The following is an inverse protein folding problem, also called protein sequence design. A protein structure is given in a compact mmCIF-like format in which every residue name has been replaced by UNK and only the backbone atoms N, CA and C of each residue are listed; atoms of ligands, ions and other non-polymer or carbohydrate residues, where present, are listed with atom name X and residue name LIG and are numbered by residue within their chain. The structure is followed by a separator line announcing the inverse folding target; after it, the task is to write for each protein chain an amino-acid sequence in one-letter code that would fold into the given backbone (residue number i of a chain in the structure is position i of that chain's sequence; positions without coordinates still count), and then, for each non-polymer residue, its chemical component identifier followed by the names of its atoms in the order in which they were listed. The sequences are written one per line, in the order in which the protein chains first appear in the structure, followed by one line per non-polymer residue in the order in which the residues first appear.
data_IF_942250704786
#
_entry.id   IF_942250704786
#
_cell.length_a   1.000
_cell.length_b   1.000
_cell.length_c   1.000
_cell.angle_alpha   90.00
_cell.angle_beta   90.00
_cell.angle_gamma   90.00
#
_symmetry.space_group_name_H-M   'P 1'
#
loop_
_entity.id
_entity.type
_entity.pdbx_description
1 polymer ?
#
# COMPACT_ATOMS: atom_id res chain seq x y z
N UNK A 1 -6.81 91.61 -31.72
CA UNK A 1 -7.42 92.17 -30.67
C UNK A 1 -6.74 91.17 -29.18
N UNK A 2 -5.69 92.23 -28.61
CA UNK A 2 -5.00 91.81 -27.70
C UNK A 2 -6.04 90.71 -26.64
N UNK A 3 -4.98 89.57 -25.70
CA UNK A 3 -5.44 89.41 -24.18
C UNK A 3 -4.24 88.73 -23.73
N UNK A 4 -2.76 88.97 -23.69
CA UNK A 4 -2.43 89.22 -22.29
C UNK A 4 -2.04 88.21 -21.40
N UNK A 5 -0.57 87.88 -21.27
CA UNK A 5 0.04 87.28 -20.50
C UNK A 5 -0.57 87.29 -19.10
N UNK A 6 -0.54 85.88 -18.38
CA UNK A 6 -0.44 86.21 -16.93
C UNK A 6 0.51 84.71 -16.13
N UNK A 7 1.07 85.30 -15.60
CA UNK A 7 2.46 84.56 -15.01
C UNK A 7 2.26 85.03 -13.33
N UNK A 8 1.80 83.63 -12.75
CA UNK A 8 1.69 83.11 -11.55
C UNK A 8 3.09 82.89 -11.06
N UNK A 9 3.85 83.36 -9.70
CA UNK A 9 4.76 82.94 -9.34
C UNK A 9 4.45 81.61 -8.35
N UNK A 10 5.07 80.35 -8.56
CA UNK A 10 4.89 79.66 -7.84
C UNK A 10 5.57 80.01 -7.12
N UNK A 11 5.53 80.11 -5.79
CA UNK A 11 6.44 80.03 -4.77
C UNK A 11 7.63 78.07 -4.27
N UNK A 12 7.69 78.14 -4.35
CA UNK A 12 8.41 76.60 -4.18
C UNK A 12 8.95 76.90 -2.80
N UNK A 13 8.12 76.50 -1.71
CA UNK A 13 8.18 76.34 -0.20
C UNK A 13 9.22 75.21 -0.57
N UNK A 14 10.16 75.82 -0.09
CA UNK A 14 11.61 74.46 0.41
C UNK A 14 11.25 73.94 1.61
N UNK A 15 10.07 72.99 1.95
CA UNK A 15 10.52 72.02 3.09
C UNK A 15 11.05 70.81 2.93
N UNK A 16 12.02 71.32 3.66
CA UNK A 16 13.39 70.45 4.12
C UNK A 16 12.85 69.56 5.14
N UNK A 17 12.55 68.88 4.62
CA UNK A 17 12.27 67.31 5.60
C UNK A 17 14.11 66.80 6.11
N UNK A 18 13.77 67.12 7.27
CA UNK A 18 15.21 66.90 8.25
C UNK A 18 15.06 65.17 8.03
N UNK A 19 16.40 64.96 7.44
CA UNK A 19 16.33 63.28 6.99
C UNK A 19 17.38 63.12 8.03
N UNK A 20 16.60 61.67 9.01
CA UNK A 20 16.65 60.82 10.46
C UNK A 20 17.78 60.25 9.08
N UNK A 21 18.78 60.30 9.93
CA UNK A 21 19.63 59.46 9.95
C UNK A 21 19.68 57.90 10.30
N UNK A 22 19.53 56.96 9.02
CA UNK A 22 19.54 55.43 8.80
C UNK A 22 20.98 55.21 8.91
N UNK A 23 21.05 54.58 9.82
CA UNK A 23 21.99 53.28 9.72
C UNK A 23 21.68 51.68 10.28
N UNK A 24 22.56 51.52 9.47
CA UNK A 24 22.31 50.02 8.97
C UNK A 24 23.32 49.05 9.75
N UNK A 25 23.00 47.66 10.64
CA UNK A 25 24.21 46.87 11.36
C UNK A 25 23.51 45.60 11.11
N UNK A 26 24.16 44.74 10.92
CA UNK A 26 24.38 43.57 10.03
C UNK A 26 25.38 42.18 10.72
N UNK A 27 26.18 42.78 12.03
CA UNK A 27 26.87 42.07 12.81
C UNK A 27 26.36 41.39 13.96
N UNK A 28 26.76 40.59 14.26
CA UNK A 28 25.96 39.83 14.78
C UNK A 28 26.38 39.81 16.58
N UNK A 29 26.98 41.57 16.82
CA UNK A 29 27.32 41.89 17.88
C UNK A 29 27.44 43.50 17.38
N UNK A 30 27.20 44.21 18.45
CA UNK A 30 27.32 45.49 18.32
C UNK A 30 27.33 46.24 19.51
N UNK A 31 27.82 47.82 19.43
CA UNK A 31 27.56 48.83 19.96
C UNK A 31 27.15 50.40 19.65
N UNK A 32 25.81 50.42 20.08
CA UNK A 32 25.33 52.27 19.79
C UNK A 32 25.38 53.06 20.74
N UNK A 33 25.76 54.00 20.30
CA UNK A 33 25.93 55.54 20.87
C UNK A 33 24.99 56.74 20.91
N UNK A 34 24.35 57.36 21.73
CA UNK A 34 24.14 58.64 21.39
C UNK A 34 25.52 59.72 20.76
N UNK A 35 24.65 60.36 19.99
CA UNK A 35 25.61 61.45 19.59
C UNK A 35 26.17 61.76 19.86
N UNK A 36 27.54 62.09 20.31
CA UNK A 36 28.61 62.63 21.17
C UNK A 36 28.61 62.31 22.54
N UNK A 37 28.49 60.99 22.88
CA UNK A 37 28.80 60.10 23.97
C UNK A 37 30.17 59.86 24.08
N UNK A 38 30.90 59.78 25.50
CA UNK A 38 30.05 60.10 26.53
C UNK A 38 30.01 61.50 26.86
N UNK A 39 29.59 62.96 26.42
CA UNK A 39 29.44 64.20 26.07
C UNK A 39 28.32 64.46 26.09
N UNK A 40 27.01 65.39 26.40
CA UNK A 40 25.84 65.58 26.42
C UNK A 40 25.73 65.39 25.05
N UNK A 41 24.75 64.89 24.37
CA UNK A 41 23.92 65.27 23.12
C UNK A 41 23.44 65.90 22.71
N UNK A 42 23.65 65.93 21.16
CA UNK A 42 23.26 67.67 20.53
C UNK A 42 21.66 67.72 20.70
N UNK A 43 20.75 68.64 20.48
CA UNK A 43 19.62 68.91 19.92
C UNK A 43 19.06 68.85 18.61
N UNK A 44 18.12 68.60 18.52
CA UNK A 44 17.38 68.28 16.86
C UNK A 44 18.00 67.18 16.67
N UNK A 45 18.40 66.25 17.16
CA UNK A 45 18.96 65.15 16.60
C UNK A 45 17.80 63.69 16.37
N UNK A 46 17.92 63.24 15.37
CA UNK A 46 17.31 61.93 14.69
C UNK A 46 18.10 60.81 14.01
N UNK A 47 18.29 60.18 14.82
CA UNK A 47 19.03 58.51 14.32
C UNK A 47 18.38 57.43 14.57
N UNK A 48 18.25 56.82 13.77
CA UNK A 48 17.89 55.19 13.97
C UNK A 48 18.95 54.26 13.60
N UNK A 49 18.68 53.10 14.20
CA UNK A 49 20.09 52.07 13.89
C UNK A 49 18.57 50.92 13.62
N UNK A 50 18.80 50.29 12.28
CA UNK A 50 18.12 48.86 11.63
C UNK A 50 19.26 47.79 11.84
N UNK A 51 19.13 47.21 13.08
CA UNK A 51 19.79 46.07 13.06
C UNK A 51 18.96 44.78 12.31
N UNK A 52 19.62 43.93 11.73
CA UNK A 52 18.93 42.77 10.74
C UNK A 52 19.81 41.88 10.80
N UNK A 53 19.75 40.89 11.35
CA UNK A 53 20.15 39.40 11.50
C UNK A 53 19.79 38.19 10.41
N UNK A 54 20.52 37.39 10.21
CA UNK A 54 20.24 36.59 9.41
C UNK A 54 18.91 35.78 9.95
N UNK A 55 17.95 34.76 9.30
CA UNK A 55 16.89 33.93 10.08
C UNK A 55 17.71 32.97 10.72
N UNK A 56 16.88 32.60 11.90
CA UNK A 56 17.00 31.77 12.83
C UNK A 56 17.89 32.27 14.20
N UNK A 57 17.65 33.70 14.06
CA UNK A 57 18.37 34.44 15.12
C UNK A 57 17.25 35.50 15.64
N UNK A 58 17.31 35.74 17.09
CA UNK A 58 16.50 37.19 17.77
C UNK A 58 17.57 37.84 17.78
N UNK A 59 17.73 39.30 18.41
CA UNK A 59 18.55 40.29 18.58
C UNK A 59 17.90 40.16 20.08
N UNK A 60 19.09 40.46 21.22
CA UNK A 60 19.10 40.71 22.46
C UNK A 60 20.18 41.88 22.35
N UNK A 61 18.91 42.70 22.93
CA UNK A 61 19.56 44.42 23.11
C UNK A 61 19.53 44.53 24.68
N UNK A 62 20.55 45.48 25.21
CA UNK A 62 20.42 45.93 26.61
C UNK A 62 21.29 47.15 26.56
N UNK A 63 20.97 48.09 27.59
CA UNK A 63 21.77 49.31 27.94
C UNK A 63 22.61 49.28 29.43
N UNK A 64 23.67 49.83 29.06
CA UNK A 64 24.88 49.58 30.19
C UNK A 64 24.79 51.17 30.77
N UNK A 65 24.28 52.21 29.57
CA UNK A 65 23.95 54.00 30.31
C UNK A 65 23.31 54.11 29.70
N UNK A 66 22.20 55.04 30.26
CA UNK A 66 21.06 55.63 29.89
C UNK A 66 20.79 56.98 30.46
N UNK A 67 20.42 58.21 30.36
CA UNK A 67 20.78 59.21 31.16
C UNK A 67 19.96 60.59 29.41
N UNK A 68 18.33 60.44 29.64
CA UNK A 68 17.41 60.95 28.35
C UNK A 68 17.01 61.69 29.12
N UNK A 69 16.68 63.26 28.78
CA UNK A 69 15.85 64.76 28.94
C UNK A 69 14.27 63.59 29.71
N UNK A 70 13.74 63.69 30.58
CA UNK A 70 12.65 63.20 31.05
C UNK A 70 10.85 64.52 30.29
N UNK A 71 10.18 63.30 29.92
CA UNK A 71 8.89 64.42 30.02
C UNK A 71 7.85 63.11 29.80
N UNK A 72 6.33 63.87 30.37
CA UNK A 72 5.38 63.14 29.80
C UNK A 72 5.10 62.17 29.06
N UNK A 73 4.70 60.49 29.24
CA UNK A 73 5.50 59.69 27.65
C UNK A 73 6.36 59.96 27.40
N UNK A 74 7.78 60.11 27.10
CA UNK A 74 8.81 60.22 26.92
C UNK A 74 8.26 60.97 25.12
N UNK A 75 7.34 62.53 25.19
CA UNK A 75 7.40 63.23 24.45
C UNK A 75 8.16 63.92 23.56
N UNK A 76 9.38 64.25 24.69
CA UNK A 76 10.15 65.23 23.69
C UNK A 76 11.30 64.64 23.57
N UNK A 77 12.78 63.57 24.62
CA UNK A 77 13.84 63.49 24.23
C UNK A 77 13.14 61.44 24.49
N UNK A 78 13.22 60.75 23.45
CA UNK A 78 13.24 59.26 23.70
C UNK A 78 14.32 58.52 23.15
N UNK A 79 14.62 56.97 23.42
CA UNK A 79 14.70 55.91 22.23
C UNK A 79 13.35 55.32 22.53
N UNK A 80 13.30 54.75 21.29
CA UNK A 80 12.12 53.84 20.88
C UNK A 80 12.85 52.12 20.36
N UNK A 81 11.92 51.21 21.02
CA UNK A 81 12.41 50.34 20.32
C UNK A 81 11.38 49.45 19.92
N UNK A 82 11.78 49.28 18.33
CA UNK A 82 10.70 48.28 17.56
C UNK A 82 10.76 47.39 16.67
N UNK A 83 9.98 46.06 16.42
CA UNK A 83 10.33 45.29 15.94
C UNK A 83 9.14 45.44 14.55
N UNK A 84 9.44 45.47 13.38
CA UNK A 84 9.09 45.88 12.15
C UNK A 84 7.97 46.75 12.36
N UNK A 85 6.35 46.85 12.58
CA UNK A 85 5.48 47.30 13.34
C UNK A 85 5.35 47.36 14.92
N UNK A 86 5.70 46.23 15.54
CA UNK A 86 5.46 46.54 17.16
C UNK A 86 6.63 47.42 18.02
N UNK A 87 6.21 48.27 18.71
CA UNK A 87 6.91 49.23 19.77
C UNK A 87 6.83 47.94 21.16
N UNK A 88 8.07 47.48 21.31
CA UNK A 88 8.61 47.23 22.12
C UNK A 88 8.39 47.90 23.36
N UNK A 89 9.57 49.12 23.17
CA UNK A 89 9.59 50.08 24.32
C UNK A 89 9.96 51.07 23.81
N UNK A 90 9.33 52.39 24.93
CA UNK A 90 9.57 54.02 24.80
C UNK A 90 10.35 54.04 26.09
N UNK A 91 11.73 54.52 25.67
CA UNK A 91 12.43 54.86 27.18
C UNK A 91 12.98 56.23 27.09
N UNK A 92 12.80 57.04 28.14
CA UNK A 92 13.31 58.40 28.30
C UNK A 92 13.28 58.90 30.12
N UNK A 93 14.38 59.73 30.64
CA UNK A 93 14.70 59.95 31.90
C UNK A 93 16.37 59.37 32.79
N UNK A 94 15.84 59.31 33.83
CA UNK A 94 17.15 58.87 34.69
C UNK A 94 16.65 57.48 35.39
N UNK A 95 15.66 57.62 36.03
CA UNK A 95 15.15 56.71 36.85
C UNK A 95 13.81 56.45 36.45
N UNK A 96 13.36 55.18 36.67
CA UNK A 96 11.92 55.20 36.39
C UNK A 96 10.97 56.11 37.56
N UNK A 97 9.84 56.57 36.67
CA UNK A 97 8.38 57.15 37.11
C UNK A 97 7.39 56.44 36.88
N UNK A 98 6.03 57.10 37.41
CA UNK A 98 4.78 56.72 36.72
C UNK A 98 4.44 57.10 35.25
N UNK A 99 5.31 58.18 34.43
CA UNK A 99 5.09 58.63 33.55
C UNK A 99 6.67 58.92 32.38
N UNK A 100 7.38 58.11 33.06
CA UNK A 100 8.58 58.04 32.62
C UNK A 100 9.04 56.32 32.63
N UNK A 101 9.97 55.68 31.22
CA UNK A 101 10.44 54.26 31.88
C UNK A 101 12.01 54.35 31.45
N UNK A 102 12.93 54.05 32.22
CA UNK A 102 14.56 54.16 31.87
C UNK A 102 14.53 52.42 31.69
N UNK A 103 15.35 52.30 30.87
CA UNK A 103 15.39 50.75 30.47
C UNK A 103 16.28 49.56 32.15
N UNK A 104 16.58 50.13 32.69
CA UNK A 104 17.59 49.82 33.67
C UNK A 104 18.02 48.19 33.59
N UNK A 105 17.76 46.90 34.04
CA UNK A 105 18.33 46.15 33.63
C UNK A 105 17.50 45.24 32.83
N UNK A 106 16.33 46.08 32.09
CA UNK A 106 15.98 45.31 31.17
C UNK A 106 16.59 45.12 30.06
N UNK A 107 16.21 43.49 29.64
CA UNK A 107 16.76 42.66 28.29
C UNK A 107 15.39 42.54 27.08
N UNK A 108 15.87 43.33 26.21
CA UNK A 108 15.08 42.99 25.19
C UNK A 108 14.75 41.98 23.88
N UNK A 109 14.96 41.12 24.00
CA UNK A 109 14.61 39.85 23.00
C UNK A 109 13.30 40.07 21.69
N UNK A 110 13.81 40.72 20.88
CA UNK A 110 12.91 40.92 19.62
C UNK A 110 12.22 39.34 19.24
N UNK A 111 11.29 39.73 18.75
CA UNK A 111 10.18 38.36 17.85
C UNK A 111 11.33 37.62 16.74
N UNK A 112 11.35 38.72 16.00
CA UNK A 112 12.19 37.79 15.18
C UNK A 112 13.66 38.33 14.78
N UNK A 113 14.07 38.39 13.39
CA UNK A 113 15.45 38.52 13.11
C UNK A 113 16.00 40.11 12.35
N UNK A 114 14.72 41.09 12.86
CA UNK A 114 14.64 42.70 12.92
C UNK A 114 14.45 43.59 13.93
N UNK A 115 15.59 44.03 14.41
CA UNK A 115 15.08 45.24 15.12
C UNK A 115 15.17 46.62 15.10
N UNK A 116 14.69 48.01 15.37
CA UNK A 116 14.99 49.36 14.98
C UNK A 116 14.76 49.85 16.48
N UNK A 117 16.14 50.63 16.38
CA UNK A 117 16.39 51.52 17.46
C UNK A 117 16.39 52.91 17.39
N UNK A 118 15.42 53.96 17.62
CA UNK A 118 15.37 55.12 17.11
C UNK A 118 15.49 56.20 18.28
N UNK A 119 16.33 57.22 18.33
CA UNK A 119 16.66 57.96 19.04
C UNK A 119 16.51 59.24 18.65
N UNK A 120 15.28 60.39 19.14
CA UNK A 120 15.29 61.69 18.92
C UNK A 120 15.56 62.53 20.34
N UNK A 121 15.61 63.76 20.09
CA UNK A 121 16.18 64.96 20.81
C UNK A 121 15.67 66.25 20.39
N UNK A 122 14.34 67.22 20.57
CA UNK A 122 14.06 67.73 20.61
C UNK A 122 14.67 69.13 20.65
N UNK A 123 14.48 70.31 20.61
CA UNK A 123 14.57 71.72 20.21
C UNK A 123 15.54 72.31 21.42
N UNK A 124 14.94 71.49 22.39
CA UNK A 124 15.68 72.25 24.05
C UNK A 124 16.07 71.12 24.70
N UNK A 125 17.90 71.55 25.57
CA UNK A 125 18.25 70.55 26.09
C UNK A 125 18.76 71.40 27.48
N UNK A 126 17.42 71.54 28.50
CA UNK A 126 17.47 72.11 29.78
C UNK A 126 18.65 71.98 30.11
N UNK A 127 19.17 70.83 30.55
CA UNK A 127 19.78 70.20 31.32
C UNK A 127 20.84 69.72 30.91
N UNK A 128 22.68 69.17 31.15
CA UNK A 128 22.75 68.34 30.29
C UNK A 128 22.81 67.02 30.49
N UNK A 129 22.35 66.10 29.49
CA UNK A 129 22.23 64.98 29.27
C UNK A 129 23.02 64.08 28.65
N UNK A 130 23.65 62.82 29.20
CA UNK A 130 24.90 62.52 28.69
C UNK A 130 24.51 61.52 27.30
N UNK A 131 23.39 61.05 27.68
CA UNK A 131 22.73 59.97 26.42
C UNK A 131 22.29 58.54 26.84
N UNK A 132 22.95 58.04 25.63
CA UNK A 132 22.94 56.22 26.26
C UNK A 132 23.94 55.31 25.60
N UNK A 133 24.81 54.45 26.21
CA UNK A 133 25.00 53.20 25.33
C UNK A 133 24.42 51.97 25.94
N UNK A 134 24.16 51.29 24.54
CA UNK A 134 23.53 50.10 24.15
C UNK A 134 24.21 48.95 23.55
N UNK A 135 24.18 47.78 24.20
CA UNK A 135 24.93 46.77 23.24
C UNK A 135 23.92 46.17 22.74
N UNK A 136 23.66 45.35 21.34
CA UNK A 136 23.04 43.93 20.49
C UNK A 136 23.88 42.76 21.10
N UNK A 137 23.39 42.02 20.88
CA UNK A 137 23.89 40.43 20.55
C UNK A 137 23.20 39.71 19.84
N UNK A 138 23.59 38.50 18.20
CA UNK A 138 22.65 37.87 18.10
C UNK A 138 22.22 36.18 19.29
N UNK A 139 21.18 35.71 19.36
CA UNK A 139 20.72 34.79 20.02
C UNK A 139 19.79 33.86 19.07
N UNK A 140 20.43 32.82 19.01
CA UNK A 140 20.27 31.39 18.30
C UNK A 140 18.41 31.26 18.79
N UNK A 141 17.78 31.02 18.16
CA UNK A 141 16.29 30.71 17.77
C UNK A 141 16.49 29.18 18.35
N UNK A 142 16.05 28.26 19.47
CA UNK A 142 15.66 26.80 19.69
C UNK A 142 14.51 26.60 18.85
N UNK A 143 14.29 26.37 17.99
CA UNK A 143 13.10 26.06 17.08
C UNK A 143 12.21 24.80 18.04
N UNK A 144 13.20 23.66 18.22
CA UNK A 144 12.78 22.58 19.29
C UNK A 144 12.56 22.81 20.39
N UNK A 145 12.56 23.59 20.94
CA UNK A 145 12.44 23.95 22.71
C UNK A 145 10.77 24.33 22.99
N UNK A 146 10.34 25.31 22.03
CA UNK A 146 8.55 25.35 22.18
C UNK A 146 7.73 24.55 21.24
N UNK A 147 7.32 23.59 21.43
CA UNK A 147 6.41 22.95 21.03
C UNK A 147 5.13 23.46 20.73
N UNK A 148 5.55 24.94 20.07
CA UNK A 148 3.73 25.68 20.16
C UNK A 148 3.18 25.26 18.98
N UNK A 149 1.72 24.68 18.90
CA UNK A 149 1.14 24.49 18.48
C UNK A 149 0.48 24.76 16.91
N UNK A 150 1.79 25.91 16.65
CA UNK A 150 1.41 26.68 15.22
C UNK A 150 2.83 25.89 13.97
N UNK A 151 2.18 25.02 13.45
CA UNK A 151 2.52 25.14 12.02
C UNK A 151 4.14 25.05 11.79
N UNK A 152 4.66 23.71 12.13
CA UNK A 152 6.29 23.74 11.21
C UNK A 152 6.86 22.82 12.55
N UNK A 153 6.84 22.02 13.56
CA UNK A 153 7.83 21.67 14.54
C UNK A 153 7.98 20.32 13.07
N UNK A 154 8.94 19.11 13.38
CA UNK A 154 9.14 18.09 13.35
C UNK A 154 8.33 17.12 13.27
N UNK A 155 8.29 16.12 12.76
CA UNK A 155 7.45 15.02 12.61
C UNK A 155 7.55 14.67 14.04
N UNK A 156 9.15 13.59 13.99
CA UNK A 156 9.55 12.91 14.90
C UNK A 156 10.53 13.29 15.42
N UNK A 157 11.56 13.81 15.35
CA UNK A 157 13.17 14.57 16.02
C UNK A 157 13.33 15.59 15.23
N UNK A 158 13.26 16.56 16.03
CA UNK A 158 14.24 17.81 16.04
C UNK A 158 15.09 18.42 16.35
N UNK A 159 16.35 18.56 15.79
CA UNK A 159 18.07 18.85 16.45
C UNK A 159 17.83 20.49 15.73
N UNK A 160 17.49 21.23 16.67
CA UNK A 160 18.53 22.74 16.64
C UNK A 160 20.05 22.55 16.71
N UNK A 161 20.25 23.87 16.07
CA UNK A 161 21.91 23.97 15.70
C UNK A 161 21.86 25.72 15.61
N UNK A 162 22.93 26.22 15.58
CA UNK A 162 23.44 27.64 15.17
C UNK A 162 22.72 28.59 14.22
N UNK A 163 21.38 29.17 14.15
CA UNK A 163 21.05 29.46 13.20
C UNK A 163 20.12 28.57 12.32
N UNK A 164 19.91 27.80 13.13
CA UNK A 164 18.55 27.16 12.07
C UNK A 164 18.48 25.25 13.22
N UNK A 165 16.96 24.73 12.40
CA UNK A 165 16.65 23.33 12.74
C UNK A 165 16.55 22.05 11.60
N UNK A 166 16.90 20.94 11.61
CA UNK A 166 16.65 20.01 10.66
C UNK A 166 15.97 19.02 11.52
N UNK A 167 14.64 18.18 10.85
CA UNK A 167 14.03 17.42 11.04
C UNK A 167 14.99 15.57 10.95
N UNK A 168 14.85 14.87 12.00
CA UNK A 168 15.13 13.58 11.22
C UNK A 168 13.78 12.07 11.83
N UNK A 169 13.74 11.27 11.17
CA UNK A 169 12.59 10.53 11.35
C UNK A 169 13.32 8.92 12.55
N UNK A 170 12.13 8.05 12.90
CA UNK A 170 12.49 7.03 13.66
C UNK A 170 13.01 5.57 13.16
N UNK A 171 13.78 4.79 13.21
CA UNK A 171 13.72 4.03 12.25
C UNK A 171 12.74 3.15 11.55
N UNK A 172 13.10 3.64 9.86
CA UNK A 172 11.63 2.47 9.24
C UNK A 172 11.21 3.24 8.63
N UNK A 173 11.50 5.05 9.18
CA UNK A 173 10.71 6.16 8.13
C UNK A 173 11.59 6.63 7.35
N UNK A 174 11.35 7.24 6.17
CA UNK A 174 11.57 9.06 6.16
C UNK A 174 11.54 9.92 5.74
N UNK A 175 12.51 10.39 5.85
CA UNK A 175 12.14 12.23 5.53
C UNK A 175 11.27 12.65 4.29
N UNK A 176 10.59 13.34 4.51
CA UNK A 176 9.66 13.44 3.15
C UNK A 176 10.40 14.63 2.43
N UNK A 177 10.17 15.16 1.03
CA UNK A 177 10.25 16.23 0.63
C UNK A 177 10.22 17.64 1.14
N UNK A 178 9.70 17.71 2.21
CA UNK A 178 9.40 18.94 2.97
C UNK A 178 10.34 19.22 3.78
N UNK A 179 11.33 18.47 3.97
CA UNK A 179 12.56 17.75 5.04
C UNK A 179 11.60 18.46 6.48
N UNK A 180 10.47 17.94 6.50
CA UNK A 180 9.56 17.49 8.07
C UNK A 180 8.54 16.64 8.66
N UNK A 181 8.32 16.38 7.51
CA UNK A 181 7.12 15.00 7.52
C UNK A 181 7.99 13.58 7.64
N UNK A 182 7.57 12.63 8.32
CA UNK A 182 8.68 11.35 7.95
C UNK A 182 7.16 10.32 7.00
N UNK A 183 7.88 9.98 6.27
CA UNK A 183 6.94 8.81 5.16
C UNK A 183 7.23 7.19 5.81
N UNK A 184 6.52 6.49 5.23
CA UNK A 184 7.49 5.12 5.00
C UNK A 184 6.88 4.30 3.36
N UNK A 185 7.36 3.20 3.38
CA UNK A 185 7.79 2.75 2.06
C UNK A 185 7.00 1.49 2.55
N UNK A 186 5.35 1.81 2.52
CA UNK A 186 4.35 0.91 2.06
C UNK A 186 3.53 0.06 1.06
N UNK A 187 4.30 0.59 -0.05
CA UNK A 187 4.04 0.05 -1.84
C UNK A 187 4.74 -1.44 -1.96
N UNK A 188 3.72 -2.39 -2.34
CA UNK A 188 4.90 -3.34 -2.41
C UNK A 188 4.35 -4.86 -1.80
N UNK A 189 3.42 -4.76 -1.25
CA UNK A 189 2.94 -6.46 -0.54
C UNK A 189 1.92 -7.05 -1.06
N UNK A 190 2.13 -8.10 -1.52
CA UNK A 190 1.28 -9.03 -3.11
C UNK A 190 0.75 -9.69 -1.87
N UNK A 191 -0.36 -10.37 -1.46
CA UNK A 191 -0.65 -11.06 -0.87
C UNK A 191 -1.87 -12.32 -1.52
N UNK A 192 -1.26 -13.55 -1.66
CA UNK A 192 -1.43 -14.30 -2.47
C UNK A 192 -2.24 -15.78 -1.06
N UNK A 193 -2.56 -15.76 -0.15
CA UNK A 193 -3.26 -16.46 0.64
C UNK A 193 -5.01 -16.15 0.77
N UNK A 194 -5.20 -16.97 0.90
CA UNK A 194 -6.92 -16.85 0.68
C UNK A 194 -7.25 -16.29 1.61
N UNK A 195 -7.01 -16.05 2.79
CA UNK A 195 -7.27 -14.87 4.05
C UNK A 195 -6.10 -14.29 4.74
N UNK A 196 -6.41 -13.05 5.45
CA UNK A 196 -5.38 -12.38 5.69
C UNK A 196 -5.99 -11.36 6.36
N UNK A 197 -4.55 -10.52 7.19
CA UNK A 197 -5.16 -8.64 7.88
C UNK A 197 -4.21 -8.56 7.32
N UNK A 198 -4.72 -7.09 7.25
CA UNK A 198 -4.12 -6.08 6.41
C UNK A 198 -4.71 -4.59 7.23
N UNK A 199 -3.70 -3.78 7.37
CA UNK A 199 -3.64 -2.75 8.62
C UNK A 199 -3.09 -1.51 7.94
N UNK A 200 -3.61 -0.21 8.36
CA UNK A 200 -2.83 0.69 8.41
C UNK A 200 -0.92 0.32 8.65
N UNK A 201 -0.13 1.48 8.34
CA UNK A 201 1.46 1.38 8.87
C UNK A 201 1.51 1.54 10.38
N UNK A 202 1.69 1.20 11.41
CA UNK A 202 2.19 1.72 12.80
C UNK A 202 1.11 1.08 13.25
N UNK A 203 -0.52 0.38 12.94
CA UNK A 203 -1.58 -0.12 13.79
C UNK A 203 -1.41 -0.38 14.76
N UNK A 204 -2.29 -0.31 15.89
CA UNK A 204 -3.53 1.33 16.62
C UNK A 204 -2.58 2.31 16.81
N UNK A 205 -1.46 2.67 16.07
CA UNK A 205 -0.89 4.19 16.37
C UNK A 205 -1.29 5.20 15.52
N UNK A 206 -1.03 6.15 15.71
CA UNK A 206 -0.96 7.24 14.58
C UNK A 206 -0.29 6.55 12.95
N UNK A 207 -0.81 6.97 11.93
CA UNK A 207 -0.60 6.10 10.73
C UNK A 207 0.89 7.67 10.05
N UNK A 208 1.82 7.06 9.74
CA UNK A 208 2.92 8.20 8.86
C UNK A 208 2.04 9.11 8.06
N UNK A 209 2.60 10.03 8.36
CA UNK A 209 2.29 11.55 7.18
C UNK A 209 3.02 11.04 5.96
N UNK A 210 2.09 12.05 4.78
CA UNK A 210 3.08 12.17 3.38
C UNK A 210 3.22 10.72 3.00
N UNK A 211 2.43 9.93 2.94
CA UNK A 211 2.99 8.09 2.52
C UNK A 211 1.59 7.54 1.54
N UNK A 212 1.98 7.41 0.84
CA UNK A 212 1.26 6.47 -0.42
C UNK A 212 0.97 5.18 -0.27
N UNK A 213 0.30 4.43 0.26
CA UNK A 213 0.62 2.91 0.46
C UNK A 213 -0.22 2.25 -0.72
N UNK A 214 0.24 0.86 -1.21
CA UNK A 214 -0.51 0.13 -2.33
C UNK A 214 -0.45 -1.13 -1.43
N UNK A 215 -1.67 -2.15 -1.19
CA UNK A 215 -1.66 -3.41 -0.75
C UNK A 215 -2.00 -4.23 -1.86
N UNK A 216 -2.00 -5.31 -2.36
CA UNK A 216 -2.61 -5.94 -3.76
C UNK A 216 -2.54 -7.72 -2.83
N UNK A 217 -3.92 -7.66 -3.12
CA UNK A 217 -4.45 -8.82 -2.92
C UNK A 217 -4.89 -9.72 -4.39
N UNK A 218 -3.80 -11.20 -4.61
CA UNK A 218 -4.26 -11.54 -5.65
C UNK A 218 -4.50 -13.09 -5.81
N UNK A 219 -5.30 -13.47 -6.12
CA UNK A 219 -5.73 -14.65 -6.12
C UNK A 219 -6.03 -15.30 -7.48
N UNK A 220 -5.82 -16.71 -7.92
CA UNK A 220 -6.38 -17.88 -8.46
C UNK A 220 -7.83 -17.14 -9.33
N UNK A 221 -7.83 -16.85 -10.93
CA UNK A 221 -8.83 -17.04 -11.38
C UNK A 221 -10.23 -18.24 -10.67
N UNK A 222 -10.92 -17.21 -10.71
CA UNK A 222 -12.54 -18.46 -9.88
C UNK A 222 -12.33 -18.42 -8.27
N UNK A 223 -11.23 -17.18 -7.84
CA UNK A 223 -11.67 -16.35 -6.64
C UNK A 223 -12.49 -15.37 -6.70
N UNK A 224 -13.31 -15.27 -5.55
CA UNK A 224 -13.48 -14.16 -5.14
C UNK A 224 -13.71 -13.03 -3.40
N UNK A 225 -12.88 -11.90 -3.90
CA UNK A 225 -12.21 -11.72 -2.52
C UNK A 225 -13.51 -10.55 -1.77
N UNK A 226 -13.31 -10.88 -0.06
CA UNK A 226 -14.20 -10.18 0.81
C UNK A 226 -13.45 -9.96 1.92
N UNK A 227 -13.94 -8.21 1.78
CA UNK A 227 -13.06 -7.42 2.78
C UNK A 227 -13.80 -7.37 3.90
N UNK A 228 -13.38 -7.01 4.81
CA UNK A 228 -14.06 -7.14 6.33
C UNK A 228 -13.36 -6.38 7.26
N UNK A 229 -13.93 -5.03 7.20
CA UNK A 229 -13.14 -3.78 8.03
C UNK A 229 -13.08 -3.27 9.64
N UNK A 230 -12.72 -3.42 10.63
CA UNK A 230 -12.75 -3.81 11.33
C UNK A 230 -13.59 -1.82 11.89
N UNK A 231 -14.21 -2.39 12.98
CA UNK A 231 -15.16 -0.85 13.66
C UNK A 231 -13.86 0.25 13.52
N UNK A 232 -13.11 -0.25 14.85
CA UNK A 232 -11.92 0.98 14.75
C UNK A 232 -11.56 1.53 13.32
N UNK A 233 -11.84 2.76 12.99
CA UNK A 233 -11.62 3.03 11.63
C UNK A 233 -11.33 4.62 12.46
N UNK A 234 -10.35 5.09 11.76
CA UNK A 234 -10.35 6.61 11.91
C UNK A 234 -9.36 7.08 11.15
N UNK A 235 -9.77 8.11 10.25
CA UNK A 235 -8.69 8.39 8.83
C UNK A 235 -9.46 9.78 8.79
N UNK A 236 -8.63 11.39 8.95
CA UNK A 236 -8.58 12.27 8.28
C UNK A 236 -10.06 12.73 7.77
N UNK A 237 -11.03 13.63 8.06
CA UNK A 237 -11.69 13.91 7.02
C UNK A 237 -12.37 15.14 7.37
N UNK A 238 -13.25 15.43 6.43
CA UNK A 238 -13.72 17.25 6.45
C UNK A 238 -15.73 16.76 6.35
N UNK A 239 -16.65 17.80 7.46
CA UNK A 239 -17.78 17.89 7.35
C UNK A 239 -18.31 17.66 6.29
N UNK A 240 -17.61 18.90 5.01
CA UNK A 240 -18.47 19.90 3.91
C UNK A 240 -18.21 19.08 2.85
N UNK A 241 -16.66 18.00 2.59
CA UNK A 241 -15.74 17.61 1.19
C UNK A 241 -15.64 16.19 1.88
N UNK A 242 -15.60 15.54 0.79
CA UNK A 242 -15.57 13.73 1.13
C UNK A 242 -14.31 13.65 0.90
N UNK A 243 -13.30 13.34 2.49
CA UNK A 243 -12.28 12.63 2.71
C UNK A 243 -11.38 13.72 1.38
N UNK A 244 -10.96 15.02 1.46
CA UNK A 244 -10.07 15.79 1.39
C UNK A 244 -8.65 16.04 1.24
N UNK A 245 -8.44 15.47 2.51
CA UNK A 245 -7.11 15.44 3.33
C UNK A 245 -6.58 13.49 2.88
N UNK A 246 -6.89 12.58 4.16
CA UNK A 246 -6.80 11.17 3.81
C UNK A 246 -7.67 10.32 3.18
N UNK A 247 -7.43 9.29 2.68
CA UNK A 247 -8.13 8.68 1.48
C UNK A 247 -7.99 6.98 1.90
N UNK A 248 -8.82 6.11 2.30
CA UNK A 248 -8.60 4.70 1.33
C UNK A 248 -9.40 4.62 -0.29
N UNK A 249 -8.89 4.15 -0.70
CA UNK A 249 -9.35 3.85 -2.08
C UNK A 249 -9.77 2.17 -2.42
N UNK A 250 -10.12 1.34 -3.05
CA UNK A 250 -10.52 -0.15 -2.80
C UNK A 250 -10.90 -0.08 -4.43
N UNK A 251 -9.80 -0.41 -5.53
CA UNK A 251 -10.10 -1.14 -6.56
C UNK A 251 -10.07 -2.99 -6.64
N UNK A 252 -11.41 -3.23 -7.31
CA UNK A 252 -11.32 -4.66 -8.06
C UNK A 252 -12.29 -4.95 -9.08
N UNK A 253 -11.32 -5.29 -10.01
CA UNK A 253 -11.44 -5.61 -11.65
C UNK A 253 -11.94 -3.57 -12.54
N UNK A 254 -13.09 -4.03 -12.33
CA UNK A 254 -13.23 -2.90 -13.08
C UNK A 254 -14.05 -1.81 -11.83
N UNK A 255 -14.08 -2.56 -10.85
CA UNK A 255 -15.22 -1.78 -9.29
C UNK A 255 -13.90 -0.45 -8.60
N UNK A 256 -14.82 0.42 -8.43
CA UNK A 256 -14.14 1.14 -7.32
C UNK A 256 -15.19 1.27 -6.27
N UNK A 257 -14.09 1.20 -4.79
CA UNK A 257 -15.36 1.70 -3.71
C UNK A 257 -14.40 2.75 -2.88
N UNK A 258 -15.33 3.61 -2.17
CA UNK A 258 -14.81 4.68 -1.81
C UNK A 258 -14.87 6.08 -2.38
N UNK A 259 -13.70 6.79 -2.09
CA UNK A 259 -13.18 7.09 -1.15
C UNK A 259 -13.76 6.95 0.30
N UNK A 260 -12.96 6.30 1.12
CA UNK A 260 -13.21 6.14 2.69
C UNK A 260 -12.69 6.84 3.62
N UNK A 261 -12.74 7.54 4.78
CA UNK A 261 -12.37 8.20 5.81
C UNK A 261 -13.18 8.87 7.09
N UNK A 262 -13.12 9.70 7.42
CA UNK A 262 -13.75 9.01 9.36
C UNK A 262 -13.56 8.73 10.45
N UNK A 263 -14.59 8.80 10.96
CA UNK A 263 -14.72 7.44 12.02
C UNK A 263 -15.71 6.32 12.21
N UNK A 264 -16.49 6.32 10.64
CA UNK A 264 -17.35 5.33 10.32
C UNK A 264 -16.12 4.42 9.45
N UNK A 265 -16.70 3.17 10.24
CA UNK A 265 -15.80 1.91 8.99
C UNK A 265 -17.27 1.49 7.72
N UNK A 266 -16.04 1.24 6.98
CA UNK A 266 -17.42 0.91 5.52
C UNK A 266 -17.57 -0.79 5.98
N UNK A 267 -17.59 -1.26 6.55
CA UNK A 267 -17.91 -2.70 7.31
C UNK A 267 -17.39 -3.88 5.96
N UNK A 268 -18.03 -4.38 6.15
CA UNK A 268 -17.78 -5.55 4.66
C UNK A 268 -18.09 -5.22 3.24
N UNK A 269 -17.20 -5.45 2.20
CA UNK A 269 -16.96 -5.14 0.76
C UNK A 269 -17.02 -6.81 0.32
N UNK A 270 -17.97 -7.02 -0.63
CA UNK A 270 -18.10 -8.10 -1.67
C UNK A 270 -17.45 -7.76 -2.44
N UNK A 271 -16.35 -8.34 -3.35
CA UNK A 271 -15.48 -7.33 -4.20
C UNK A 271 -15.84 -8.05 -5.63
N UNK A 272 -16.17 -9.25 -5.66
CA UNK A 272 -16.37 -10.08 -6.78
C UNK A 272 -15.27 -9.90 -7.80
N UNK A 273 -14.13 -9.95 -7.08
CA UNK A 273 -12.82 -10.09 -7.61
C UNK A 273 -11.91 -11.03 -7.52
N UNK A 274 -11.17 -11.26 -8.04
CA UNK A 274 -9.68 -12.58 -7.38
C UNK A 274 -8.46 -11.20 -7.36
N UNK A 275 -8.60 -10.21 -7.98
CA UNK A 275 -7.84 -9.22 -7.62
C UNK A 275 -8.40 -8.34 -7.05
N UNK A 276 -7.32 -7.77 -5.99
CA UNK A 276 -7.88 -6.44 -4.80
C UNK A 276 -6.94 -5.44 -4.90
N UNK A 277 -6.69 -4.40 -5.28
CA UNK A 277 -6.04 -3.25 -4.64
C UNK A 277 -6.37 -2.06 -3.87
N UNK A 278 -5.86 -1.91 -2.61
CA UNK A 278 -6.17 -1.28 -1.71
C UNK A 278 -5.38 -0.12 -1.58
N UNK A 279 -5.67 1.16 -2.12
CA UNK A 279 -4.70 2.43 -2.04
C UNK A 279 -4.93 3.59 -0.71
N UNK A 280 -4.28 3.62 -0.09
CA UNK A 280 -4.30 4.69 1.50
C UNK A 280 -3.36 5.55 1.29
N UNK A 281 -3.72 7.05 1.21
CA UNK A 281 -3.56 8.14 1.02
C UNK A 281 -3.26 8.63 2.48
N UNK A 282 -1.92 9.28 3.10
CA UNK A 282 -1.85 10.45 3.99
C UNK A 282 -1.36 11.61 3.43
N UNK A 283 -2.23 12.81 4.44
CA UNK A 283 -1.31 14.10 3.59
C UNK A 283 -0.72 14.55 4.75
N UNK A 284 -0.12 15.42 4.81
CA UNK A 284 1.08 16.09 5.46
C UNK A 284 0.87 16.64 7.50
N UNK A 285 -0.34 16.16 7.47
CA UNK A 285 -1.10 16.40 9.07
C UNK A 285 -1.67 15.36 9.62
N UNK A 286 -2.68 15.64 10.47
CA UNK A 286 -3.29 14.37 11.03
C UNK A 286 -2.33 13.26 12.29
N UNK A 287 -3.10 13.27 13.58
CA UNK A 287 -2.91 12.09 14.55
C UNK A 287 -3.88 10.66 14.73
N UNK A 288 -4.51 10.80 13.26
CA UNK A 288 -5.70 9.95 13.40
C UNK A 288 -5.06 8.19 13.31
N UNK A 289 -5.73 7.40 13.84
CA UNK A 289 -5.40 5.95 14.15
C UNK A 289 -5.63 4.67 12.98
N UNK A 290 -6.10 5.32 11.87
CA UNK A 290 -5.73 4.46 10.86
C UNK A 290 -7.10 3.43 10.51
N UNK A 291 -6.54 2.25 10.58
CA UNK A 291 -7.45 1.15 10.06
C UNK A 291 -7.47 -0.17 9.76
N UNK A 292 -8.18 -0.80 9.94
CA UNK A 292 -7.64 -2.59 9.95
C UNK A 292 -8.54 -3.34 9.67
N UNK A 293 -8.44 -4.36 8.31
CA UNK A 293 -9.18 -5.20 7.44
C UNK A 293 -8.68 -6.41 7.99
N UNK A 294 -9.77 -7.45 7.64
CA UNK A 294 -9.39 -9.12 7.11
C UNK A 294 -9.72 -9.37 5.73
N UNK A 295 -9.35 -9.56 5.27
CA UNK A 295 -10.21 -10.32 3.91
C UNK A 295 -10.28 -11.85 3.99
N UNK A 296 -11.31 -12.43 3.22
CA UNK A 296 -11.70 -13.82 2.86
C UNK A 296 -12.00 -14.28 1.46
N UNK A 297 -11.45 -15.31 1.10
CA UNK A 297 -12.06 -15.61 -0.42
C UNK A 297 -13.21 -17.08 -0.05
N UNK A 298 -14.12 -16.79 -1.60
CA UNK A 298 -14.89 -17.55 -1.34
C UNK A 298 -14.65 -18.11 -2.95
N UNK A 299 -14.42 -19.07 -3.16
CA UNK A 299 -14.30 -19.92 -4.60
C UNK A 299 -15.64 -19.91 -5.59
N UNK A 300 -15.68 -20.52 -6.63
CA UNK A 300 -16.66 -21.09 -7.54
C UNK A 300 -17.10 -21.97 -7.04
N UNK A 301 -18.20 -22.92 -7.09
CA UNK A 301 -18.97 -23.90 -6.60
C UNK A 301 -19.18 -24.61 -8.16
N UNK A 302 -18.76 -26.05 -8.39
CA UNK A 302 -19.87 -26.54 -9.55
C UNK A 302 -20.73 -27.73 -8.77
N UNK A 303 -21.46 -27.64 -9.89
CA UNK A 303 -22.79 -28.54 -9.66
C UNK A 303 -22.29 -29.69 -9.21
N UNK A 304 -22.88 -30.65 -8.43
CA UNK A 304 -22.74 -32.09 -8.50
C UNK A 304 -23.15 -32.76 -9.00
N UNK A 305 -22.02 -33.77 -9.47
CA UNK A 305 -22.25 -34.49 -10.64
C UNK A 305 -23.61 -35.46 -10.76
N UNK A 306 -24.35 -35.47 -11.54
CA UNK A 306 -24.92 -36.76 -11.72
C UNK A 306 -24.26 -38.48 -12.09
N UNK A 307 -24.56 -39.14 -11.26
CA UNK A 307 -24.05 -40.13 -11.00
C UNK A 307 -24.35 -41.48 -12.59
N UNK A 308 -23.47 -41.86 -13.21
CA UNK A 308 -24.06 -42.84 -14.04
C UNK A 308 -23.88 -43.73 -13.48
N UNK A 309 -25.79 -44.65 -14.49
CA UNK A 309 -25.49 -46.32 -13.94
C UNK A 309 -24.44 -47.28 -13.84
N UNK A 310 -24.12 -47.98 -12.70
CA UNK A 310 -22.88 -48.61 -12.61
C UNK A 310 -21.57 -47.70 -12.68
N UNK A 311 -21.92 -47.02 -11.78
CA UNK A 311 -20.33 -46.11 -12.01
C UNK A 311 -20.68 -45.44 -10.54
N UNK A 312 -19.32 -45.33 -9.74
CA UNK A 312 -19.21 -44.44 -8.96
C UNK A 312 -18.12 -42.68 -8.80
N UNK A 313 -18.05 -42.36 -7.55
CA UNK A 313 -17.63 -40.91 -7.39
C UNK A 313 -16.87 -41.10 -5.98
N UNK A 314 -15.62 -40.67 -6.65
CA UNK A 314 -14.43 -40.33 -5.46
C UNK A 314 -13.82 -39.23 -5.36
N UNK A 315 -14.13 -38.15 -4.30
CA UNK A 315 -14.66 -38.48 -3.47
C UNK A 315 -15.72 -37.96 -3.50
N UNK A 316 -17.55 -38.38 -3.43
CA UNK A 316 -18.54 -38.06 -2.93
C UNK A 316 -18.53 -37.01 -1.71
N UNK A 317 -18.82 -35.85 -2.72
CA UNK A 317 -18.87 -34.86 -1.52
C UNK A 317 -21.06 -33.88 -2.19
N UNK A 318 -20.96 -33.54 -0.99
CA UNK A 318 -22.24 -32.33 -1.37
C UNK A 318 -21.85 -30.81 -1.94
N UNK A 319 -20.87 -30.80 -2.28
CA UNK A 319 -20.52 -29.37 -2.96
C UNK A 319 -19.06 -29.44 -3.07
N UNK A 320 -18.61 -29.00 -4.46
CA UNK A 320 -17.13 -29.14 -4.81
C UNK A 320 -16.77 -27.63 -5.13
N UNK A 321 -15.74 -27.17 -5.00
CA UNK A 321 -15.50 -26.00 -5.25
C UNK A 321 -13.89 -26.35 -6.16
N UNK A 322 -13.44 -24.88 -6.78
CA UNK A 322 -12.65 -24.82 -7.61
C UNK A 322 -11.34 -25.60 -7.64
N UNK A 323 -10.96 -26.35 -8.45
CA UNK A 323 -9.60 -27.19 -8.09
C UNK A 323 -10.10 -28.49 -7.58
N UNK A 324 -11.14 -28.74 -7.41
CA UNK A 324 -11.55 -29.97 -6.51
C UNK A 324 -10.74 -30.60 -7.58
N UNK A 325 -10.47 -32.26 -7.57
CA UNK A 325 -10.89 -33.22 -8.66
C UNK A 325 -12.17 -34.67 -7.98
N UNK A 326 -12.70 -34.94 -9.02
CA UNK A 326 -13.47 -36.38 -8.46
C UNK A 326 -12.82 -36.98 -9.79
N UNK A 327 -12.65 -38.91 -9.35
CA UNK A 327 -12.60 -39.90 -10.06
C UNK A 327 -13.86 -40.60 -10.18
N UNK A 328 -14.04 -40.61 -11.27
CA UNK A 328 -15.09 -41.50 -11.79
C UNK A 328 -14.68 -42.84 -12.40
N UNK A 329 -14.65 -44.13 -11.75
CA UNK A 329 -14.79 -45.35 -12.12
C UNK A 329 -16.07 -45.97 -12.02
N UNK A 330 -16.55 -47.55 -12.56
CA UNK A 330 -17.36 -48.30 -12.90
C UNK A 330 -17.07 -49.33 -11.83
N UNK A 331 -18.35 -50.04 -11.90
CA UNK A 331 -19.09 -51.32 -11.38
C UNK A 331 -18.08 -52.33 -12.01
N UNK A 332 -17.50 -53.05 -11.31
CA UNK A 332 -17.24 -54.77 -11.82
C UNK A 332 -18.03 -55.09 -13.03
N UNK A 333 -17.28 -55.24 -14.53
CA UNK A 333 -17.97 -55.49 -16.00
C UNK A 333 -19.00 -54.70 -16.42
N UNK A 334 -18.29 -52.93 -16.17
CA UNK A 334 -18.62 -51.87 -16.75
C UNK A 334 -17.16 -51.34 -17.03
N UNK A 335 -16.85 -50.56 -18.00
CA UNK A 335 -16.22 -49.74 -18.21
C UNK A 335 -16.63 -48.02 -18.85
N UNK A 336 -15.46 -46.79 -18.85
CA UNK A 336 -15.90 -45.79 -19.21
C UNK A 336 -15.42 -45.60 -20.77
N UNK A 337 -16.60 -45.60 -21.48
CA UNK A 337 -16.27 -45.02 -22.73
C UNK A 337 -15.96 -43.88 -22.89
N UNK A 338 -15.08 -43.19 -23.89
CA UNK A 338 -14.72 -41.92 -24.35
C UNK A 338 -14.23 -41.94 -25.51
N UNK A 339 -14.53 -41.30 -26.52
CA UNK A 339 -14.01 -40.98 -27.86
C UNK A 339 -13.61 -42.25 -28.85
N UNK A 340 -14.34 -43.64 -28.08
CA UNK A 340 -14.04 -44.76 -28.45
C UNK A 340 -12.83 -45.83 -27.66
N UNK A 341 -12.22 -45.05 -26.64
CA UNK A 341 -11.60 -45.81 -25.95
C UNK A 341 -12.02 -46.03 -24.28
N UNK A 342 -11.74 -47.48 -24.34
CA UNK A 342 -12.10 -47.85 -22.48
C UNK A 342 -11.41 -47.40 -21.80
N UNK A 343 -11.63 -46.55 -20.51
CA UNK A 343 -10.68 -46.40 -19.40
C UNK A 343 -11.53 -47.05 -18.25
N UNK A 344 -10.27 -47.05 -17.61
CA UNK A 344 -10.31 -47.74 -15.97
C UNK A 344 -11.23 -46.71 -15.15
N UNK A 345 -10.00 -45.51 -15.61
CA UNK A 345 -10.55 -44.46 -14.60
C UNK A 345 -10.89 -42.90 -15.26
N UNK A 346 -11.83 -42.01 -14.67
CA UNK A 346 -11.68 -40.63 -15.36
C UNK A 346 -12.07 -39.36 -14.41
N UNK A 347 -11.07 -38.27 -14.46
CA UNK A 347 -10.82 -37.76 -13.69
C UNK A 347 -11.30 -36.19 -14.01
N UNK A 348 -12.23 -35.86 -13.47
CA UNK A 348 -12.71 -33.81 -14.02
C UNK A 348 -12.42 -33.10 -12.48
N UNK A 349 -12.01 -31.68 -12.76
CA UNK A 349 -11.85 -30.87 -12.33
C UNK A 349 -12.90 -29.56 -12.50
N UNK A 350 -13.46 -29.02 -11.04
CA UNK A 350 -13.89 -28.21 -11.09
C UNK A 350 -13.22 -26.70 -11.23
N UNK A 351 -13.44 -26.12 -12.20
CA UNK A 351 -13.05 -24.62 -12.67
C UNK A 351 -13.67 -23.77 -12.45
N UNK A 352 -13.08 -22.17 -12.91
CA UNK A 352 -13.00 -21.48 -12.38
C UNK A 352 -14.31 -20.67 -12.77
N UNK A 353 -15.28 -21.13 -13.69
CA UNK A 353 -16.52 -20.58 -14.41
C UNK A 353 -17.73 -21.23 -13.90
N UNK A 354 -17.35 -22.19 -12.26
CA UNK A 354 -18.03 -22.76 -11.71
C UNK A 354 -18.71 -23.54 -12.51
N UNK A 355 -18.18 -24.51 -13.76
CA UNK A 355 -18.26 -25.80 -14.54
C UNK A 355 -17.42 -27.01 -14.33
N UNK A 356 -17.07 -27.67 -14.68
CA UNK A 356 -16.58 -29.12 -14.86
C UNK A 356 -15.87 -28.89 -15.95
N UNK A 357 -14.56 -29.39 -16.14
CA UNK A 357 -13.61 -29.86 -16.83
C UNK A 357 -13.54 -30.71 -18.10
N UNK A 358 -14.66 -31.26 -17.39
CA UNK A 358 -15.52 -32.62 -18.82
C UNK A 358 -16.60 -32.73 -18.22
N UNK A 359 -17.80 -33.48 -19.38
CA UNK A 359 -18.72 -34.51 -19.06
C UNK A 359 -18.09 -35.59 -18.14
N UNK A 360 -18.86 -36.27 -17.24
CA UNK A 360 -18.34 -38.13 -17.41
C UNK A 360 -18.89 -39.03 -18.20
N UNK A 361 -18.62 -39.50 -18.57
CA UNK A 361 -18.06 -40.87 -19.91
C UNK A 361 -19.62 -41.30 -19.05
N UNK A 362 -20.44 -42.57 -19.62
CA UNK A 362 -21.18 -43.56 -19.37
C UNK A 362 -20.91 -45.06 -18.89
N UNK A 363 -20.85 -45.15 -17.87
CA UNK A 363 -20.45 -46.72 -17.78
C UNK A 363 -21.15 -47.61 -18.27
N UNK A 364 -20.28 -48.60 -19.66
CA UNK A 364 -20.82 -49.37 -20.14
C UNK A 364 -20.94 -50.84 -20.16
N UNK A 365 -21.47 -52.02 -20.04
CA UNK A 365 -21.46 -53.25 -20.18
C UNK A 365 -20.17 -54.09 -20.70
N UNK A 366 -19.30 -54.80 -20.58
CA UNK A 366 -17.99 -54.77 -20.89
C UNK A 366 -18.27 -56.02 -21.97
N UNK A 367 -18.24 -55.59 -23.04
CA UNK A 367 -18.42 -56.94 -24.07
C UNK A 367 -16.97 -57.34 -24.69
N UNK A 368 -17.62 -59.11 -24.53
CA UNK A 368 -16.51 -60.17 -25.29
C UNK A 368 -16.10 -60.12 -26.76
N UNK A 369 -16.48 -59.66 -27.23
CA UNK A 369 -16.98 -59.70 -28.85
C UNK A 369 -17.80 -60.96 -29.03
N UNK A 370 -18.11 -60.99 -30.54
CA UNK A 370 -18.71 -62.35 -31.07
C UNK A 370 -17.51 -63.42 -31.36
N UNK A 371 -17.64 -64.20 -31.00
CA UNK A 371 -16.68 -65.41 -31.71
C UNK A 371 -16.64 -65.89 -32.69
N UNK A 372 -15.34 -66.16 -33.13
CA UNK A 372 -15.16 -66.32 -34.62
C UNK A 372 -15.78 -68.16 -34.97
N UNK A 373 -16.41 -67.92 -36.02
CA UNK A 373 -17.43 -69.36 -36.36
C UNK A 373 -16.94 -70.16 -37.20
N UNK A 374 -15.82 -69.44 -37.87
CA UNK A 374 -15.28 -70.16 -38.90
C UNK A 374 -14.23 -71.14 -38.51
N UNK A 375 -13.96 -70.96 -37.57
CA UNK A 375 -12.46 -72.21 -36.72
C UNK A 375 -13.28 -73.22 -35.94
N UNK A 376 -14.69 -72.63 -35.45
CA UNK A 376 -15.46 -73.69 -34.48
C UNK A 376 -16.35 -73.39 -33.84
N UNK A 377 -16.83 -74.64 -33.10
CA UNK A 377 -18.36 -73.97 -32.94
C UNK A 377 -19.35 -73.51 -31.56
N UNK A 378 -19.79 -72.12 -31.36
CA UNK A 378 -20.65 -71.52 -30.78
C UNK A 378 -22.02 -72.12 -30.41
N UNK A 379 -21.73 -71.65 -28.78
CA UNK A 379 -23.46 -72.08 -29.03
C UNK A 379 -23.48 -71.36 -27.57
N UNK A 380 -24.24 -70.02 -27.16
CA UNK A 380 -24.93 -69.55 -26.49
C UNK A 380 -25.98 -69.90 -25.30
N UNK A 381 -25.61 -69.44 -23.90
CA UNK A 381 -26.25 -69.93 -23.46
C UNK A 381 -27.61 -69.12 -23.27
N UNK A 382 -27.71 -67.59 -23.96
CA UNK A 382 -29.18 -67.38 -23.95
C UNK A 382 -29.94 -67.17 -25.03
N UNK A 383 -31.17 -66.84 -25.52
CA UNK A 383 -31.96 -67.09 -26.49
C UNK A 383 -31.45 -65.74 -27.33
N UNK A 384 -31.10 -64.64 -26.62
CA UNK A 384 -30.30 -63.39 -26.93
C UNK A 384 -28.81 -62.85 -27.46
N UNK A 385 -28.24 -64.11 -27.43
CA UNK A 385 -26.76 -64.50 -28.24
C UNK A 385 -25.98 -63.61 -27.66
N UNK A 386 -26.09 -62.65 -26.59
CA UNK A 386 -25.53 -61.60 -25.98
C UNK A 386 -24.05 -62.38 -25.54
N UNK A 387 -23.06 -61.34 -25.26
CA UNK A 387 -21.76 -61.13 -25.59
C UNK A 387 -21.26 -60.30 -24.29
N UNK A 388 -22.12 -59.52 -23.41
CA UNK A 388 -21.90 -58.60 -22.91
C UNK A 388 -21.14 -59.81 -21.52
N UNK A 389 -20.74 -58.92 -20.22
CA UNK A 389 -20.27 -58.97 -18.99
C UNK A 389 -20.96 -60.53 -18.73
N UNK A 390 -20.49 -61.23 -17.69
CA UNK A 390 -20.74 -62.82 -17.62
C UNK A 390 -22.03 -63.50 -18.30
N UNK A 391 -22.29 -63.00 -19.49
CA UNK A 391 -22.78 -64.15 -20.90
C UNK A 391 -22.31 -65.70 -20.68
N UNK A 392 -22.25 -66.65 -20.72
CA UNK A 392 -21.88 -67.91 -20.82
C UNK A 392 -22.14 -68.28 -22.18
N UNK A 393 -20.78 -68.78 -22.85
CA UNK A 393 -20.98 -69.48 -23.74
C UNK A 393 -20.21 -71.00 -24.26
N UNK A 394 -20.99 -71.86 -24.72
CA UNK A 394 -19.86 -73.04 -24.99
C UNK A 394 -19.43 -73.36 -26.21
N UNK A 395 -18.13 -73.46 -26.12
CA UNK A 395 -16.92 -73.59 -27.09
C UNK A 395 -16.23 -74.36 -27.65
N UNK A 396 -15.88 -74.93 -28.98
CA UNK A 396 -15.22 -76.16 -29.13
C UNK A 396 -14.13 -75.69 -30.73
N UNK A 397 -13.57 -76.65 -30.38
CA UNK A 397 -12.85 -76.40 -32.00
C UNK A 397 -13.31 -77.05 -32.99
N UNK A 398 -13.58 -77.21 -34.21
CA UNK A 398 -14.22 -77.78 -35.47
C UNK A 398 -13.09 -79.01 -35.50
N UNK A 399 -11.61 -78.88 -35.29
CA UNK A 399 -10.69 -79.68 -35.38
C UNK A 399 -10.56 -80.94 -34.11
N UNK A 400 -11.05 -80.60 -33.11
CA UNK A 400 -11.50 -81.62 -31.74
C UNK A 400 -12.85 -81.39 -30.77
N UNK A 401 -13.72 -82.15 -31.45
CA UNK A 401 -15.28 -81.57 -31.22
C UNK A 401 -15.63 -82.26 -30.27
N UNK A 402 -14.95 -83.01 -29.22
CA UNK A 402 -15.00 -83.34 -28.14
C UNK A 402 -14.25 -82.93 -26.73
N UNK A 403 -13.64 -81.52 -26.95
CA UNK A 403 -12.67 -80.64 -26.23
C UNK A 403 -14.00 -79.64 -25.55
N UNK A 404 -14.64 -79.78 -25.50
CA UNK A 404 -16.37 -78.91 -25.16
C UNK A 404 -15.95 -78.20 -23.65
N UNK A 405 -15.68 -76.55 -23.65
CA UNK A 405 -15.66 -75.69 -22.24
C UNK A 405 -16.82 -74.71 -22.40
N UNK A 406 -17.28 -74.67 -21.66
CA UNK A 406 -17.78 -73.31 -20.79
C UNK A 406 -16.83 -72.22 -20.51
N UNK A 407 -17.16 -71.28 -21.42
CA UNK A 407 -16.25 -69.63 -21.09
C UNK A 407 -17.18 -68.60 -20.64
N UNK A 408 -16.98 -68.05 -19.53
CA UNK A 408 -17.96 -66.78 -19.29
C UNK A 408 -16.93 -65.27 -19.29
N UNK A 409 -17.92 -64.54 -20.46
CA UNK A 409 -17.46 -62.79 -20.57
C UNK A 409 -17.42 -63.06 -19.01
N UNK A 410 -15.52 -62.47 -18.90
CA UNK A 410 -14.86 -61.79 -18.08
C UNK A 410 -15.05 -59.95 -17.79
N UNK A 411 -14.48 -59.09 -16.80
CA UNK A 411 -14.68 -58.06 -16.77
C UNK A 411 -13.28 -57.41 -17.47
N UNK A 412 -12.19 -58.10 -18.15
CA UNK A 412 -11.14 -57.63 -18.79
C UNK A 412 -11.72 -57.30 -20.50
N UNK A 413 -13.04 -57.98 -21.14
CA UNK A 413 -13.63 -58.28 -22.05
C UNK A 413 -13.11 -59.29 -22.76
N UNK A 414 -12.82 -60.23 -22.09
CA UNK A 414 -11.85 -61.68 -22.55
C UNK A 414 -13.06 -62.82 -21.94
N UNK A 415 -13.39 -63.77 -22.61
CA UNK A 415 -13.78 -65.27 -22.72
C UNK A 415 -12.84 -65.87 -22.04
N UNK A 416 -13.28 -66.64 -20.69
CA UNK A 416 -12.31 -66.84 -19.65
C UNK A 416 -12.74 -68.81 -19.48
N UNK A 417 -12.47 -69.84 -19.06
CA UNK A 417 -13.06 -71.25 -18.41
C UNK A 417 -13.08 -70.81 -17.30
N UNK A 418 -13.69 -72.02 -16.10
CA UNK A 418 -13.49 -72.12 -14.62
C UNK A 418 -11.86 -72.28 -14.39
N UNK A 419 -10.89 -72.93 -15.28
CA UNK A 419 -9.45 -72.95 -15.04
C UNK A 419 -9.13 -71.40 -15.30
N UNK A 420 -9.55 -70.28 -15.92
CA UNK A 420 -8.95 -69.20 -16.08
C UNK A 420 -8.35 -69.16 -17.50
N UNK A 421 -8.37 -70.19 -18.33
CA UNK A 421 -7.97 -70.06 -19.67
C UNK A 421 -9.02 -69.18 -20.40
N UNK A 422 -8.38 -68.77 -21.66
CA UNK A 422 -9.17 -68.15 -22.63
C UNK A 422 -9.24 -69.15 -23.69
N UNK A 423 -9.80 -68.46 -24.58
CA UNK A 423 -10.43 -69.44 -25.85
C UNK A 423 -9.21 -70.00 -26.61
N UNK A 424 -9.38 -71.37 -27.02
CA UNK A 424 -8.40 -72.18 -27.38
C UNK A 424 -8.26 -71.31 -28.98
N UNK A 425 -7.11 -71.58 -29.56
CA UNK A 425 -6.41 -70.88 -30.58
C UNK A 425 -6.70 -72.02 -31.91
N UNK A 426 -7.66 -72.71 -31.95
CA UNK A 426 -7.97 -73.39 -33.35
C UNK A 426 -7.90 -73.64 -34.89
N UNK A 427 -6.45 -72.59 -34.96
CA UNK A 427 -5.82 -72.82 -36.13
C UNK A 427 -4.50 -73.85 -36.36
N UNK A 428 -3.97 -73.68 -34.70
CA UNK A 428 -2.86 -74.64 -34.31
C UNK A 428 -3.09 -76.32 -34.80
N UNK A 429 -5.18 -76.78 -33.97
CA UNK A 429 -5.32 -78.08 -33.78
C UNK A 429 -5.11 -78.03 -35.40
N UNK A 430 -5.11 -77.60 -36.47
CA UNK A 430 -5.30 -77.99 -37.94
C UNK A 430 -3.89 -78.08 -38.15
N UNK A 431 -2.68 -77.47 -37.64
CA UNK A 431 -1.22 -78.09 -38.10
C UNK A 431 -0.65 -79.29 -37.47
N UNK A 432 -1.54 -79.95 -36.26
CA UNK A 432 -1.06 -81.45 -35.54
C UNK A 432 -1.69 -82.66 -36.18
N UNK A 433 -2.46 -82.34 -36.97
CA UNK A 433 -3.05 -83.38 -37.93
C UNK A 433 -2.48 -83.64 -39.15
N UNK A 434 -0.81 -83.71 -39.57
CA UNK A 434 -0.35 -83.91 -40.64
C UNK A 434 1.15 -84.20 -40.29
N UNK A 435 1.51 -84.69 -39.51
CA UNK A 435 2.65 -85.17 -39.72
C UNK A 435 3.14 -86.44 -38.67
N UNK A 436 2.41 -87.67 -39.06
CA UNK A 436 3.38 -88.76 -38.61
C UNK A 436 2.96 -89.81 -39.86
N UNK A 437 4.05 -89.77 -40.74
CA UNK A 437 4.34 -91.10 -41.20
C UNK A 437 5.78 -90.76 -42.48
N UNK A 438 6.76 -91.36 -42.04
CA UNK A 438 7.85 -91.91 -42.56
C UNK A 438 9.33 -91.66 -42.44
N UNK A 439 9.72 -92.58 -41.99
CA UNK A 439 11.45 -92.96 -41.93
C UNK A 439 12.16 -92.54 -42.91
N UNK A 440 13.04 -92.27 -43.39
CA UNK A 440 14.35 -92.87 -44.47
C UNK A 440 15.58 -92.26 -43.54
N UNK A 441 16.71 -93.26 -43.47
CA UNK A 441 18.02 -93.07 -42.88
C UNK A 441 19.02 -91.87 -43.74
N UNK A 442 19.69 -91.05 -42.69
CA UNK A 442 21.13 -91.36 -42.29
C UNK A 442 22.40 -91.13 -43.64
N UNK A 443 24.00 -90.74 -43.73
CA UNK A 443 24.40 -90.74 -42.62
C UNK A 443 25.50 -89.38 -42.81
N UNK A 444 26.14 -88.71 -41.59
CA UNK A 444 27.05 -88.73 -41.12
C UNK A 444 27.47 -86.98 -41.00
N UNK A 445 27.81 -86.14 -40.52
CA UNK A 445 29.87 -85.72 -39.64
C UNK A 445 30.37 -85.31 -40.38
N UNK A 446 31.59 -84.19 -40.01
CA UNK A 446 31.40 -83.48 -38.99
C UNK A 446 31.93 -82.27 -38.48
N UNK A 447 31.87 -81.69 -38.12
CA UNK A 447 32.18 -80.82 -36.56
C UNK A 447 33.16 -79.32 -37.34
N UNK A 448 33.25 -78.53 -37.03
CA UNK A 448 34.22 -77.13 -36.10
C UNK A 448 33.44 -76.38 -35.69
N UNK A 449 33.10 -75.86 -34.35
CA UNK A 449 34.26 -75.30 -33.35
C UNK A 449 34.11 -73.80 -33.91
N UNK A 450 33.96 -73.05 -33.18
CA UNK A 450 34.45 -72.18 -32.58
C UNK A 450 33.49 -71.60 -31.01
#
# INVERSE_FOLDING_TARGET
MALTRGVVPVLFLCVSTAWARLLRLTDMYGTMYSPGFPEPYPKDSEIQWNISLPEGYQIRLYFMHFDIEPSYLCEYDYVKVYSESEELAVFCGRENTDTERVPAADVILSPGNILSVAFRSDFSNEEHYSGFEAHYSAVDIDECRDNSDEVGACDHFCHNYIGGYYCSCRYGHHLHSDNRTCKVECSGSVYTEGSGLITSADFPKPYPKSSDCLYRIQLEKGFSVTLDFDETFDIEDHPDVTCPYDQIKIQAGERVFGPFCGDKSPGRIQTGSNIVSIFFHSDNSGENLGWKLTYTSTSSECAVPVLPPNGHLEPLQSNYFLKEHITVTCDPGYSLQKDGEMLEYYQIECQADGNWSSRIPQCRMIDCGSVDTSLGDVVYSNSSNSTAFGSRILYSCRSAPGEQNTYMCDWRGVWINENGETLPNCRRDLENTTQSDSEFQLPTTPKAQA
#
